data_IF_733151037623
#
_entry.id   IF_733151037623
#
_cell.length_a   1.000
_cell.length_b   1.000
_cell.length_c   1.000
_cell.angle_alpha   90.00
_cell.angle_beta   90.00
_cell.angle_gamma   90.00
#
_symmetry.space_group_name_H-M   'P 1'
#
loop_
_entity.id
_entity.type
_entity.pdbx_description
1 polymer ?
#
# COMPACT_ATOMS: atom_id res chain seq x y z
N UNK A 1 29.80 70.69 8.65
CA UNK A 1 31.18 69.97 7.93
C UNK A 1 31.31 68.99 7.90
N UNK A 2 30.86 68.30 6.34
CA UNK A 2 31.74 67.79 5.43
C UNK A 2 32.09 66.42 5.54
N UNK A 3 31.59 65.57 4.81
CA UNK A 3 31.94 65.31 3.40
C UNK A 3 30.91 63.70 3.27
N UNK A 4 29.64 63.51 2.66
CA UNK A 4 29.95 62.82 0.80
C UNK A 4 31.17 62.03 0.99
N UNK A 5 30.59 60.92 0.37
CA UNK A 5 31.01 59.65 -0.97
C UNK A 5 30.10 58.80 -1.16
N UNK A 6 29.63 59.01 -1.98
CA UNK A 6 28.79 58.17 -2.74
C UNK A 6 29.74 57.02 -3.34
N UNK A 7 29.53 56.09 -3.32
CA UNK A 7 29.57 54.62 -3.79
C UNK A 7 28.75 53.75 -4.32
N UNK A 8 28.13 53.94 -5.42
CA UNK A 8 27.47 53.23 -6.52
C UNK A 8 28.18 51.81 -6.59
N UNK A 9 27.66 50.62 -6.49
CA UNK A 9 27.75 49.01 -6.82
C UNK A 9 26.44 48.40 -7.34
N UNK A 10 27.31 48.88 -8.63
CA UNK A 10 26.05 47.71 -10.06
C UNK A 10 26.46 46.24 -9.54
N UNK A 11 25.23 45.55 -8.79
CA UNK A 11 25.34 44.24 -9.17
C UNK A 11 25.05 43.66 -10.80
N UNK A 12 26.04 43.36 -11.60
CA UNK A 12 25.81 42.69 -12.62
C UNK A 12 24.65 41.40 -12.00
N UNK A 13 23.48 41.36 -12.74
CA UNK A 13 22.62 40.44 -12.81
C UNK A 13 23.40 39.45 -13.70
N UNK A 14 23.64 37.82 -13.15
CA UNK A 14 24.06 36.90 -13.64
C UNK A 14 22.93 36.21 -14.03
N UNK A 15 21.97 36.10 -15.27
CA UNK A 15 21.35 35.34 -15.35
C UNK A 15 21.48 33.86 -15.28
N UNK A 16 21.01 33.15 -14.50
CA UNK A 16 21.12 30.99 -14.52
C UNK A 16 19.91 31.06 -15.60
N UNK A 17 20.46 30.69 -16.70
CA UNK A 17 19.43 30.26 -18.02
C UNK A 17 19.39 28.97 -17.50
N UNK A 18 18.94 28.76 -16.46
CA UNK A 18 18.12 27.10 -16.42
C UNK A 18 16.96 26.29 -17.14
N UNK A 19 17.79 25.49 -17.78
CA UNK A 19 17.15 24.48 -19.26
C UNK A 19 15.77 23.83 -18.52
N UNK A 20 14.71 24.44 -19.92
CA UNK A 20 13.32 23.68 -20.08
C UNK A 20 13.93 22.52 -20.35
N UNK A 21 13.83 21.38 -19.77
CA UNK A 21 14.01 20.05 -20.61
C UNK A 21 13.10 19.91 -21.33
N UNK A 22 12.63 19.83 -22.31
CA UNK A 22 11.55 19.54 -22.88
C UNK A 22 11.16 18.46 -23.23
N UNK A 23 9.99 18.02 -22.46
CA UNK A 23 9.18 16.76 -22.38
C UNK A 23 8.41 16.21 -23.13
N UNK A 24 9.23 16.74 -24.77
CA UNK A 24 8.50 16.43 -26.31
C UNK A 24 9.15 15.65 -26.82
N UNK A 25 10.47 15.09 -26.46
CA UNK A 25 11.14 14.20 -27.28
C UNK A 25 11.19 12.71 -27.20
N UNK A 26 10.14 12.04 -26.30
CA UNK A 26 9.91 10.89 -25.82
C UNK A 26 8.64 10.40 -26.83
N UNK A 27 8.10 10.89 -27.56
CA UNK A 27 7.31 10.34 -28.49
C UNK A 27 7.41 10.02 -29.97
N UNK A 28 8.85 9.45 -30.36
CA UNK A 28 9.16 9.07 -31.78
C UNK A 28 10.18 7.84 -32.16
N UNK A 29 9.81 6.96 -30.94
CA UNK A 29 9.89 5.08 -31.54
C UNK A 29 8.96 4.12 -31.69
N UNK A 30 7.78 4.20 -32.28
CA UNK A 30 6.74 3.01 -31.93
C UNK A 30 6.28 3.22 -33.45
N UNK A 31 6.88 3.41 -34.56
CA UNK A 31 6.22 3.00 -35.69
C UNK A 31 7.10 1.61 -36.92
N UNK A 32 6.66 0.67 -36.90
CA UNK A 32 6.76 -0.78 -38.05
C UNK A 32 7.48 -1.94 -37.45
N UNK A 33 6.22 -2.85 -37.05
CA UNK A 33 6.56 -4.24 -37.86
C UNK A 33 5.08 -4.55 -38.19
N UNK A 34 4.82 -4.13 -39.15
CA UNK A 34 3.96 -4.95 -39.64
C UNK A 34 4.26 -6.26 -40.32
N UNK A 35 4.22 -7.35 -40.27
CA UNK A 35 4.33 -8.36 -41.10
C UNK A 35 3.19 -9.44 -40.79
N UNK A 36 2.31 -9.75 -41.62
CA UNK A 36 1.43 -10.95 -42.05
C UNK A 36 1.69 -12.26 -41.43
N UNK A 37 1.07 -13.27 -41.00
CA UNK A 37 0.97 -14.68 -40.85
C UNK A 37 -0.39 -15.08 -40.58
N UNK A 38 -1.01 -15.01 -41.75
CA UNK A 38 -2.24 -16.06 -42.40
C UNK A 38 -2.46 -17.53 -41.58
N UNK A 39 -2.82 -17.99 -40.55
CA UNK A 39 -2.66 -19.53 -40.02
C UNK A 39 -3.84 -20.20 -39.56
N UNK A 40 -4.65 -20.92 -40.21
CA UNK A 40 -5.80 -21.43 -39.78
C UNK A 40 -6.52 -22.09 -39.21
N UNK A 41 -7.84 -22.49 -38.53
CA UNK A 41 -7.97 -23.06 -37.02
C UNK A 41 -7.90 -24.52 -36.98
N UNK A 42 -7.56 -24.87 -36.01
CA UNK A 42 -8.07 -26.50 -36.25
C UNK A 42 -9.30 -26.39 -35.01
N UNK A 43 -10.14 -26.64 -35.05
CA UNK A 43 -11.37 -27.55 -34.17
C UNK A 43 -10.52 -28.47 -33.97
N UNK A 44 -10.52 -29.02 -32.21
CA UNK A 44 -10.75 -30.23 -31.63
C UNK A 44 -11.75 -30.20 -30.20
N UNK A 45 -13.14 -30.83 -30.56
CA UNK A 45 -14.03 -30.98 -30.15
C UNK A 45 -13.36 -32.74 -29.40
N UNK A 46 -13.64 -32.92 -28.19
CA UNK A 46 -14.17 -34.44 -27.96
C UNK A 46 -13.67 -34.04 -26.28
N UNK A 47 -14.61 -33.97 -25.24
CA UNK A 47 -15.61 -35.36 -25.22
C UNK A 47 -16.04 -35.33 -23.86
N UNK A 48 -17.09 -35.38 -23.51
CA UNK A 48 -17.57 -35.85 -22.19
C UNK A 48 -17.43 -37.08 -21.51
N UNK A 49 -17.52 -36.95 -20.34
CA UNK A 49 -17.83 -38.26 -19.36
C UNK A 49 -18.16 -38.40 -18.06
N UNK A 50 -19.64 -38.76 -18.31
CA UNK A 50 -19.88 -39.05 -16.79
C UNK A 50 -19.94 -39.94 -16.08
N UNK A 51 -19.70 -39.65 -15.24
CA UNK A 51 -19.31 -41.28 -14.04
C UNK A 51 -20.32 -40.58 -12.84
N UNK A 52 -21.66 -41.36 -12.86
CA UNK A 52 -21.96 -41.44 -11.43
C UNK A 52 -21.76 -42.29 -11.24
N UNK A 53 -21.24 -43.01 -9.81
CA UNK A 53 -20.54 -44.29 -9.38
C UNK A 53 -21.06 -44.16 -7.67
N UNK A 54 -21.87 -44.62 -7.62
CA UNK A 54 -22.87 -44.70 -5.97
C UNK A 54 -21.81 -46.39 -5.48
N UNK A 55 -21.44 -46.29 -4.22
CA UNK A 55 -20.89 -47.57 -4.18
C UNK A 55 -20.92 -47.35 -2.20
N UNK A 56 -21.90 -48.35 -1.74
CA UNK A 56 -22.08 -48.29 -0.09
C UNK A 56 -21.16 -49.47 0.11
N UNK A 57 -20.46 -49.20 1.48
CA UNK A 57 -20.93 -50.45 2.19
C UNK A 57 -18.87 -50.71 3.17
N UNK A 58 -18.86 -50.65 4.47
CA UNK A 58 -17.73 -51.38 4.76
C UNK A 58 -17.73 -50.93 5.78
N UNK A 59 -18.23 -51.32 7.11
CA UNK A 59 -17.66 -51.16 8.79
C UNK A 59 -16.39 -51.83 9.07
N UNK A 60 -16.13 -50.75 10.30
CA UNK A 60 -14.71 -51.42 10.87
C UNK A 60 -13.42 -51.33 11.40
N UNK A 61 -13.37 -50.89 12.23
CA UNK A 61 -11.52 -50.47 12.46
C UNK A 61 -11.40 -49.99 13.97
N UNK A 62 -11.59 -50.76 14.91
CA UNK A 62 -10.86 -50.07 16.07
C UNK A 62 -9.52 -50.34 16.01
N UNK A 63 -8.83 -49.16 16.21
CA UNK A 63 -7.12 -48.95 16.70
C UNK A 63 -6.96 -47.87 17.28
N UNK A 64 -6.79 -47.69 18.80
CA UNK A 64 -6.23 -47.43 19.85
C UNK A 64 -4.89 -46.71 19.23
N UNK A 65 -5.18 -45.20 20.17
CA UNK A 65 -4.57 -44.06 20.25
C UNK A 65 -3.60 -43.66 20.91
N UNK A 66 -2.41 -43.67 20.88
CA UNK A 66 -1.43 -42.95 21.37
C UNK A 66 -1.14 -41.35 21.85
N UNK A 67 -1.41 -41.26 22.81
CA UNK A 67 -1.31 -39.57 23.37
C UNK A 67 0.28 -39.26 23.07
N UNK A 68 0.80 -38.48 22.54
CA UNK A 68 2.02 -37.64 21.98
C UNK A 68 1.75 -36.27 22.72
N UNK A 69 2.03 -36.39 24.45
CA UNK A 69 1.98 -34.71 24.79
C UNK A 69 3.07 -34.08 24.42
N UNK A 70 2.64 -33.44 23.42
CA UNK A 70 3.94 -32.36 22.95
C UNK A 70 3.79 -30.75 23.46
N UNK A 71 3.71 -30.09 24.64
CA UNK A 71 3.97 -29.58 25.05
C UNK A 71 4.67 -28.31 24.49
N UNK A 72 4.73 -27.73 23.08
CA UNK A 72 5.43 -26.49 23.23
C UNK A 72 4.56 -25.54 23.78
N UNK A 73 5.27 -25.09 24.47
CA UNK A 73 5.02 -23.66 25.09
C UNK A 73 5.57 -23.08 24.33
N UNK A 74 4.93 -22.20 23.67
CA UNK A 74 5.32 -20.54 22.44
C UNK A 74 5.94 -19.28 23.84
N UNK A 75 6.70 -18.85 23.87
CA UNK A 75 6.76 -17.92 24.73
C UNK A 75 5.50 -17.03 24.43
N UNK A 76 4.59 -16.62 25.80
CA UNK A 76 3.86 -15.62 25.61
C UNK A 76 4.32 -14.43 25.70
N UNK A 77 5.29 -13.82 24.91
CA UNK A 77 5.60 -12.38 25.15
C UNK A 77 4.89 -11.66 25.56
N UNK A 78 4.66 -11.57 27.07
CA UNK A 78 4.12 -10.42 27.33
C UNK A 78 3.55 -9.13 26.82
N UNK A 79 3.36 -8.66 25.88
CA UNK A 79 3.56 -7.36 25.61
C UNK A 79 2.82 -6.51 26.59
N UNK A 80 3.63 -5.58 27.53
CA UNK A 80 3.01 -5.07 28.67
C UNK A 80 2.66 -3.65 27.61
N UNK A 81 1.25 -3.74 27.81
CA UNK A 81 0.35 -2.53 26.66
C UNK A 81 0.82 -1.27 27.40
N UNK A 82 1.41 -0.51 26.35
CA UNK A 82 2.20 0.86 27.04
C UNK A 82 0.68 2.10 27.28
N UNK A 83 0.87 2.40 27.96
CA UNK A 83 -0.08 3.09 29.17
C UNK A 83 -0.32 4.68 27.85
N UNK A 84 -1.65 4.34 27.18
CA UNK A 84 -2.19 5.17 26.88
C UNK A 84 -2.33 5.20 25.12
N UNK A 85 -2.39 4.71 24.47
CA UNK A 85 -2.99 4.18 23.25
C UNK A 85 -3.35 2.43 22.71
N UNK A 86 -4.03 2.48 21.60
CA UNK A 86 -4.59 0.98 20.90
C UNK A 86 -2.95 0.66 20.23
N UNK A 87 -2.33 -0.44 20.74
CA UNK A 87 -1.54 -1.06 19.78
C UNK A 87 -1.73 -1.51 18.35
N UNK A 88 -1.32 -1.01 17.36
CA UNK A 88 -1.53 -1.37 15.95
C UNK A 88 -1.13 -2.37 15.53
N UNK A 89 0.54 -2.59 15.40
CA UNK A 89 1.17 -4.09 15.34
C UNK A 89 2.60 -3.76 15.32
N UNK A 90 3.51 -3.92 14.43
CA UNK A 90 4.94 -3.97 14.49
C UNK A 90 5.20 -3.23 13.59
N UNK A 91 6.40 -2.21 13.90
CA UNK A 91 6.55 -1.26 12.50
C UNK A 91 7.37 -2.27 11.49
N UNK A 92 7.61 -3.62 11.60
CA UNK A 92 8.43 -4.00 10.43
C UNK A 92 6.95 -4.98 9.42
N UNK A 93 5.72 -4.50 9.65
CA UNK A 93 4.63 -4.85 8.84
C UNK A 93 4.20 -3.34 8.01
N UNK A 94 5.34 -2.60 8.51
CA UNK A 94 4.63 -0.86 7.41
C UNK A 94 6.35 -0.78 6.26
N UNK A 95 6.18 -1.60 5.08
CA UNK A 95 7.38 -1.07 4.33
C UNK A 95 7.44 0.16 3.86
N UNK A 96 9.03 1.20 3.63
CA UNK A 96 9.07 2.17 3.28
C UNK A 96 8.73 2.23 1.80
N UNK A 97 8.03 3.43 1.69
CA UNK A 97 6.97 3.83 0.65
C UNK A 97 5.85 3.17 0.33
N UNK A 98 5.87 2.61 0.90
CA UNK A 98 4.09 1.71 1.40
C UNK A 98 3.61 1.60 2.65
N UNK A 99 2.95 0.98 3.29
CA UNK A 99 1.52 0.85 4.36
C UNK A 99 1.31 -0.45 4.31
N UNK A 100 0.32 -0.11 6.12
CA UNK A 100 -0.29 -1.84 5.91
C UNK A 100 -1.68 -1.21 6.52
N UNK A 101 -3.07 -1.69 5.98
CA UNK A 101 -4.27 -1.37 6.58
C UNK A 101 -4.49 -2.29 7.99
N UNK A 102 -4.83 -2.08 8.74
CA UNK A 102 -5.05 -2.48 10.35
C UNK A 102 -6.69 -2.33 9.96
N UNK A 103 -7.38 -3.27 9.58
CA UNK A 103 -8.60 -3.25 9.45
C UNK A 103 -9.37 -3.05 10.76
N UNK A 104 -9.46 -3.81 11.64
CA UNK A 104 -9.81 -3.99 13.31
C UNK A 104 -9.89 -2.69 14.03
N UNK A 105 -9.01 -1.66 13.36
CA UNK A 105 -8.73 -0.36 14.08
C UNK A 105 -9.32 0.96 13.44
N UNK A 106 -9.71 0.16 11.99
CA UNK A 106 -10.07 0.97 10.92
C UNK A 106 -8.98 2.33 10.49
N UNK A 107 -7.49 1.93 10.55
CA UNK A 107 -6.35 2.71 10.13
C UNK A 107 -5.86 2.29 9.15
N UNK A 108 -5.12 3.16 8.50
CA UNK A 108 -3.79 2.82 7.36
C UNK A 108 -2.78 3.79 7.90
N UNK A 109 -1.99 2.92 7.97
CA UNK A 109 -0.46 3.18 8.14
C UNK A 109 0.84 3.23 7.47
N UNK A 110 0.99 4.07 7.21
CA UNK A 110 2.38 4.32 5.67
C UNK A 110 3.35 4.75 6.11
N UNK A 111 4.51 4.20 5.44
CA UNK A 111 5.75 4.62 6.06
C UNK A 111 6.38 5.32 4.67
N UNK A 112 6.23 7.35 4.58
CA UNK A 112 6.79 7.39 3.09
C UNK A 112 8.41 7.44 2.95
N UNK A 113 8.74 7.06 4.23
CA UNK A 113 10.32 7.54 4.62
C UNK A 113 10.97 6.46 5.36
N UNK A 114 12.04 6.09 5.28
CA UNK A 114 12.41 5.31 6.61
C UNK A 114 12.25 6.22 7.84
N UNK A 115 11.53 5.30 8.61
CA UNK A 115 11.26 5.57 10.57
C UNK A 115 9.95 7.00 10.39
N UNK A 116 9.03 7.19 9.44
CA UNK A 116 8.40 8.25 9.59
C UNK A 116 6.87 7.61 9.06
N UNK A 117 6.28 7.56 9.88
CA UNK A 117 5.13 6.93 9.95
C UNK A 117 3.86 7.59 9.79
N UNK A 118 3.01 7.81 8.83
CA UNK A 118 1.50 8.36 9.27
C UNK A 118 0.30 7.37 9.36
N UNK A 119 -0.32 8.28 9.93
CA UNK A 119 -2.06 7.16 10.37
C UNK A 119 -2.83 7.78 9.62
N UNK A 120 -3.84 7.40 8.96
CA UNK A 120 -5.08 7.93 8.12
C UNK A 120 -6.42 6.87 8.19
N UNK A 121 -7.71 7.53 8.39
CA UNK A 121 -8.68 6.35 8.08
C UNK A 121 -8.91 5.21 7.10
N UNK A 122 -9.12 4.15 7.49
CA UNK A 122 -9.34 3.48 6.58
C UNK A 122 -10.76 3.51 5.97
N UNK A 123 -11.22 4.56 5.94
CA UNK A 123 -12.54 4.80 5.74
C UNK A 123 -12.71 5.86 4.61
N UNK A 124 -13.00 5.34 3.08
CA UNK A 124 -12.55 6.10 1.91
C UNK A 124 -14.45 7.20 2.01
N UNK A 125 -13.60 8.52 1.77
CA UNK A 125 -13.79 9.56 1.92
C UNK A 125 -15.17 9.64 0.84
N UNK A 126 -14.73 8.62 -0.52
CA UNK A 126 -15.73 8.79 -1.25
C UNK A 126 -17.46 8.24 -0.98
N UNK A 127 -17.52 6.85 -0.47
CA UNK A 127 -18.74 6.48 -0.11
C UNK A 127 -18.83 5.33 1.31
N UNK A 128 -17.46 5.95 2.35
CA UNK A 128 -17.40 5.01 3.71
C UNK A 128 -17.01 3.89 3.29
N UNK A 129 -16.49 3.60 2.17
CA UNK A 129 -16.22 2.20 2.43
C UNK A 129 -14.86 1.49 2.83
N UNK A 130 -14.60 0.30 3.11
CA UNK A 130 -13.19 0.17 3.65
C UNK A 130 -12.14 0.23 2.47
N UNK A 131 -11.40 1.28 2.60
CA UNK A 131 -9.44 1.01 2.17
C UNK A 131 -9.30 0.17 2.01
N UNK A 132 -8.78 -0.72 0.85
CA UNK A 132 -8.72 -2.53 0.55
C UNK A 132 -6.81 -2.46 1.03
N UNK A 133 -6.06 -1.44 0.24
CA UNK A 133 -4.82 -1.95 0.32
C UNK A 133 -3.72 -0.53 0.50
N UNK A 134 -2.05 -0.56 0.48
CA UNK A 134 -0.96 0.37 0.14
C UNK A 134 -0.18 -0.40 -1.03
N UNK A 135 -0.41 0.37 -2.52
CA UNK A 135 0.90 -0.51 -3.29
C UNK A 135 0.62 0.81 -4.07
N UNK A 136 1.93 0.62 -5.36
CA UNK A 136 2.62 2.16 -5.63
C UNK A 136 2.87 3.05 -5.06
N UNK A 137 2.89 3.50 -3.61
CA UNK A 137 3.29 4.47 -2.85
C UNK A 137 1.53 5.17 -2.77
N UNK A 138 0.80 4.56 -3.14
CA UNK A 138 -0.57 5.02 -2.82
C UNK A 138 -1.56 4.08 -1.89
N UNK A 139 -2.32 5.11 -0.95
CA UNK A 139 -3.14 4.24 -0.58
C UNK A 139 -4.55 3.93 -1.92
N UNK A 140 -4.92 3.28 -1.48
CA UNK A 140 -6.15 2.26 -2.60
C UNK A 140 -7.40 2.00 -1.85
N UNK A 141 -8.77 2.48 -2.38
CA UNK A 141 -10.15 1.84 -2.42
C UNK A 141 -10.20 0.88 -3.56
N UNK A 142 -10.77 -0.45 -3.19
CA UNK A 142 -11.36 -0.86 -4.48
C UNK A 142 -12.81 -0.83 -4.95
N UNK A 143 -13.21 -0.14 -3.94
CA UNK A 143 -15.06 -0.26 -4.63
C UNK A 143 -15.35 0.97 -5.93
N UNK A 144 -14.22 2.20 -5.76
CA UNK A 144 -14.57 3.13 -7.15
C UNK A 144 -12.91 3.55 -7.24
N UNK A 145 -11.90 2.91 -6.91
CA UNK A 145 -10.53 3.47 -7.65
C UNK A 145 -10.17 4.60 -7.27
N UNK A 146 -10.49 5.19 -5.71
CA UNK A 146 -9.76 6.21 -5.56
C UNK A 146 -8.64 6.00 -4.78
N UNK A 147 -7.56 6.95 -5.27
CA UNK A 147 -6.06 6.71 -4.61
C UNK A 147 -5.81 7.45 -3.57
N UNK A 148 -5.08 7.56 -2.82
CA UNK A 148 -4.61 8.74 -1.76
C UNK A 148 -3.34 8.57 -1.71
N UNK A 149 -2.56 9.98 -1.30
CA UNK A 149 -1.08 9.85 -1.23
C UNK A 149 -0.94 9.71 0.06
N UNK A 150 0.27 8.42 0.45
CA UNK A 150 1.08 8.14 1.64
C UNK A 150 1.16 9.07 2.18
N UNK A 151 1.96 10.47 2.04
CA UNK A 151 2.66 11.36 2.50
C UNK A 151 1.58 12.50 3.51
N UNK A 152 0.04 12.25 2.91
CA UNK A 152 -0.41 13.24 3.60
C UNK A 152 -1.97 13.01 3.33
N UNK A 153 -2.46 12.13 2.60
CA UNK A 153 -4.15 11.10 2.64
C UNK A 153 -5.07 11.94 1.55
N UNK A 154 -4.10 13.21 0.85
CA UNK A 154 -4.25 13.58 -0.35
C UNK A 154 -4.82 13.03 -1.29
N UNK A 155 -6.11 13.20 -2.24
CA UNK A 155 -6.55 12.67 -3.38
C UNK A 155 -5.95 12.49 -3.86
N UNK A 156 -5.26 11.28 -4.67
CA UNK A 156 -4.30 11.47 -6.28
C UNK A 156 -5.42 11.29 -7.34
N UNK A 157 -6.22 10.50 -7.13
CA UNK A 157 -7.57 10.05 -8.10
C UNK A 157 -8.54 9.36 -7.74
N UNK A 158 -9.53 9.08 -8.71
CA UNK A 158 -10.54 8.94 -8.32
C UNK A 158 -11.57 9.68 -7.73
N UNK A 159 -13.25 9.04 -7.24
CA UNK A 159 -14.38 9.99 -6.98
C UNK A 159 -14.06 10.86 -6.00
N UNK A 160 -13.12 10.21 -4.85
CA UNK A 160 -13.26 10.72 -3.28
C UNK A 160 -12.91 12.38 -3.71
N UNK A 161 -13.89 13.00 -3.01
CA UNK A 161 -13.91 14.51 -2.80
C UNK A 161 -12.97 15.44 -1.75
N UNK A 162 -12.44 14.27 -0.62
CA UNK A 162 -11.70 14.71 -0.05
C UNK A 162 -10.25 13.91 0.62
N UNK A 163 -9.32 14.28 1.26
CA UNK A 163 -8.62 13.37 2.34
C UNK A 163 -9.16 12.77 2.64
N UNK A 164 -8.20 11.72 3.11
CA UNK A 164 -8.07 10.86 4.18
C UNK A 164 -8.13 11.79 5.60
N UNK A 165 -8.86 11.47 6.41
CA UNK A 165 -8.83 12.24 7.90
C UNK A 165 -7.35 11.56 8.67
N UNK A 166 -6.44 12.33 9.12
CA UNK A 166 -5.13 12.02 9.87
C UNK A 166 -5.76 11.28 11.38
N UNK A 167 -4.81 10.49 11.40
CA UNK A 167 -4.88 9.59 12.97
C UNK A 167 -3.59 9.87 13.50
N UNK A 168 -4.00 10.02 14.68
CA UNK A 168 -2.54 9.82 15.08
C UNK A 168 -1.57 8.74 15.56
N UNK A 169 -0.64 8.54 15.19
CA UNK A 169 0.03 7.19 15.56
C UNK A 169 1.49 7.74 15.73
N UNK A 170 2.34 7.18 16.93
CA UNK A 170 3.64 6.52 16.92
C UNK A 170 3.97 5.60 17.46
N UNK A 171 5.44 5.07 17.21
CA UNK A 171 6.22 3.85 17.88
C UNK A 171 6.41 3.90 18.87
N UNK A 172 5.99 2.87 19.75
CA UNK A 172 6.48 2.86 20.84
C UNK A 172 6.97 1.33 20.96
N UNK A 173 8.43 0.97 21.48
CA UNK A 173 8.70 -0.27 22.01
C UNK A 173 9.02 -1.48 20.72
N UNK A 174 8.95 -0.85 19.41
CA UNK A 174 9.01 -1.43 17.96
C UNK A 174 7.08 -2.05 17.64
N UNK A 175 6.57 -1.29 17.90
CA UNK A 175 5.02 -1.47 17.60
C UNK A 175 4.96 0.38 17.39
N UNK A 176 3.64 0.36 16.39
CA UNK A 176 2.84 1.40 15.89
C UNK A 176 1.77 1.29 16.93
N UNK A 177 1.44 2.43 17.47
CA UNK A 177 0.25 2.64 18.40
C UNK A 177 -0.83 3.85 17.94
N UNK A 178 -1.53 3.27 17.53
CA UNK A 178 -2.87 4.75 18.02
C UNK A 178 -2.45 5.70 19.02
N UNK A 179 -2.75 6.72 19.07
CA UNK A 179 -2.87 7.35 20.09
C UNK A 179 -4.23 8.47 20.04
N UNK A 180 -4.54 9.04 20.92
CA UNK A 180 -5.92 9.72 21.16
C UNK A 180 -5.34 11.21 20.84
#
# INVERSE_FOLDING_TARGET
>A
MSDDTTASATNSAAAAEGGLRDRRTVLRCAAMVALAGAGAPLLAACGGSDNAGSGSGGSGGTGTSPSATGSSSAPATSSSAPAGGKVLGPVSDVPVGGGKVFTDAKVVVTQPTAGTYKGFSAVCTHQGNPIGSVEGGQIVCPFHNSHFSITDGSVVSGPAPTALPAVNVKVQGGNIVESA
#
